data_IF_390851045776
#
_entry.id   IF_390851045776
#
_cell.length_a   1.000
_cell.length_b   1.000
_cell.length_c   1.000
_cell.angle_alpha   90.00
_cell.angle_beta   90.00
_cell.angle_gamma   90.00
#
_symmetry.space_group_name_H-M   'P 1'
#
loop_
_entity.id
_entity.type
_entity.pdbx_description
1 polymer ?
#
# COMPACT_ATOMS: atom_id res chain seq x y z
N UNK A 1 15.33 -0.38 11.98
CA UNK A 1 14.16 0.00 11.25
C UNK A 1 13.49 -0.72 10.15
N UNK A 2 11.86 -0.75 10.67
CA UNK A 2 11.10 -1.34 10.36
C UNK A 2 9.94 -1.02 9.29
N UNK A 3 9.75 -1.49 8.18
CA UNK A 3 8.51 -1.09 6.96
C UNK A 3 7.53 -1.84 6.96
N UNK A 4 6.28 -1.76 6.97
CA UNK A 4 5.29 -2.31 6.40
C UNK A 4 4.77 -1.68 4.81
N UNK A 5 4.35 -2.16 4.53
CA UNK A 5 4.14 -2.33 3.12
C UNK A 5 2.46 -2.82 3.09
N UNK A 6 1.70 -1.34 3.04
CA UNK A 6 0.03 -2.10 2.42
C UNK A 6 -0.33 -1.67 1.00
N UNK A 7 -0.35 -3.10 0.88
CA UNK A 7 -0.67 -3.13 -0.84
C UNK A 7 -1.92 -3.93 -1.66
N UNK A 8 -1.78 -4.37 -2.51
CA UNK A 8 -2.89 -5.64 -3.12
C UNK A 8 -1.83 -6.56 -3.93
N UNK A 9 -2.22 -6.96 -5.09
CA UNK A 9 -2.19 -7.51 -5.95
C UNK A 9 -0.57 -8.45 -6.01
N UNK A 10 -0.14 -6.81 -6.15
CA UNK A 10 1.48 -6.67 -7.10
C UNK A 10 2.22 -7.32 -5.27
N UNK A 11 1.65 -6.78 -4.18
CA UNK A 11 2.00 -6.78 -3.05
C UNK A 11 2.24 -7.59 -2.50
N UNK A 12 1.22 -8.98 -2.91
CA UNK A 12 1.27 -10.09 -1.59
C UNK A 12 1.72 -11.04 -3.04
N UNK A 13 1.79 -11.24 -4.28
CA UNK A 13 2.57 -11.96 -5.28
C UNK A 13 3.92 -13.14 -4.06
N UNK A 14 3.90 -14.34 -4.59
CA UNK A 14 4.93 -15.05 -4.39
C UNK A 14 6.39 -14.71 -5.30
N UNK A 15 7.59 -14.21 -4.34
CA UNK A 15 8.76 -13.30 -4.77
C UNK A 15 8.12 -11.85 -5.07
N UNK A 16 7.34 -11.48 -3.96
CA UNK A 16 7.09 -10.08 -4.62
C UNK A 16 8.10 -9.50 -4.11
N UNK A 17 8.15 -7.92 -4.78
CA UNK A 17 9.55 -6.91 -4.52
C UNK A 17 9.69 -6.83 -3.67
N UNK A 18 8.87 -6.86 -2.02
CA UNK A 18 9.09 -7.05 -0.89
C UNK A 18 9.64 -7.85 -0.18
N UNK A 19 9.47 -9.02 -0.51
CA UNK A 19 10.53 -10.11 -0.25
C UNK A 19 12.10 -9.55 -1.19
N UNK A 20 12.37 -9.34 -2.35
CA UNK A 20 13.69 -9.15 -2.76
C UNK A 20 13.87 -7.67 -2.32
N UNK A 21 13.33 -7.06 -1.58
CA UNK A 21 13.85 -5.55 -1.03
C UNK A 21 14.44 -6.24 0.31
N UNK A 22 14.20 -7.38 1.26
CA UNK A 22 14.67 -7.93 2.00
C UNK A 22 15.86 -8.94 1.91
N UNK A 23 15.90 -9.10 0.70
CA UNK A 23 17.47 -9.96 0.30
C UNK A 23 18.09 -8.99 0.05
N UNK A 24 17.92 -7.45 -0.65
CA UNK A 24 18.87 -6.54 -0.85
C UNK A 24 19.82 -5.69 0.27
N UNK A 25 18.76 -5.54 1.08
CA UNK A 25 19.06 -4.92 2.60
C UNK A 25 19.03 -6.11 3.80
N UNK A 26 20.10 -5.88 4.43
CA UNK A 26 20.56 -6.38 5.79
C UNK A 26 19.65 -6.04 7.13
N UNK A 27 19.74 -4.86 7.18
CA UNK A 27 19.83 -3.93 8.12
C UNK A 27 18.18 -3.20 8.61
N UNK A 28 17.16 -3.50 7.44
CA UNK A 28 16.02 -3.07 7.26
C UNK A 28 14.79 -4.11 6.91
N UNK A 29 13.86 -4.47 8.37
CA UNK A 29 12.75 -4.89 8.08
C UNK A 29 11.58 -5.29 7.27
N UNK A 30 11.29 -6.01 6.28
CA UNK A 30 10.19 -5.17 5.78
C UNK A 30 9.08 -6.78 5.62
N UNK A 31 8.30 -6.34 6.25
CA UNK A 31 6.64 -6.57 6.31
C UNK A 31 5.69 -6.30 5.14
N UNK A 32 4.55 -6.82 4.76
CA UNK A 32 3.69 -7.17 3.57
C UNK A 32 2.23 -7.39 4.60
N UNK A 33 1.45 -6.51 3.88
CA UNK A 33 0.19 -6.70 3.94
C UNK A 33 -0.86 -6.78 3.25
N UNK A 34 -1.27 -7.74 2.16
CA UNK A 34 -1.52 -7.02 1.04
C UNK A 34 -2.83 -7.91 1.10
N UNK A 35 -3.95 -7.47 0.02
CA UNK A 35 -5.33 -8.12 -0.51
C UNK A 35 -5.32 -8.00 -1.70
N UNK A 36 -5.50 -8.78 -2.40
CA UNK A 36 -5.83 -8.76 -3.87
C UNK A 36 -7.46 -8.04 -4.49
N UNK A 37 -7.64 -7.01 -4.85
CA UNK A 37 -8.49 -6.73 -5.35
C UNK A 37 -9.74 -5.90 -4.56
N UNK A 38 -9.05 -4.94 -3.37
CA UNK A 38 -9.78 -5.03 -2.21
C UNK A 38 -9.56 -3.50 -2.67
N UNK A 39 -10.97 -3.30 -2.40
CA UNK A 39 -11.19 -1.54 -2.35
C UNK A 39 -10.46 -0.52 -1.58
N UNK A 40 -9.90 0.55 -1.82
CA UNK A 40 -8.92 1.54 -0.93
C UNK A 40 -10.25 2.11 0.38
N UNK A 41 -11.12 2.63 0.16
CA UNK A 41 -11.61 2.73 1.53
C UNK A 41 -12.05 1.45 2.44
N UNK A 42 -12.20 0.67 1.55
CA UNK A 42 -12.43 -1.29 2.66
C UNK A 42 -10.97 -1.60 3.37
N UNK A 43 -9.74 -0.97 2.50
CA UNK A 43 -8.22 -1.29 2.57
C UNK A 43 -8.24 -0.33 3.50
N UNK A 44 -8.58 1.62 3.82
CA UNK A 44 -8.18 2.00 5.03
C UNK A 44 -8.74 1.50 6.36
N UNK A 45 -10.26 0.85 6.10
CA UNK A 45 -10.75 0.29 7.85
C UNK A 45 -9.84 -0.87 8.17
N UNK A 46 -9.89 -2.27 6.77
CA UNK A 46 -9.07 -3.10 7.34
C UNK A 46 -7.54 -3.39 7.77
N UNK A 47 -6.89 -2.11 6.75
CA UNK A 47 -5.23 -2.09 7.44
C UNK A 47 -5.10 -1.49 8.82
N UNK A 48 -6.02 -0.58 9.49
CA UNK A 48 -6.38 -0.30 10.84
C UNK A 48 -5.20 -0.91 11.92
N UNK A 49 -5.80 -1.88 11.78
CA UNK A 49 -5.39 -3.45 12.55
C UNK A 49 -3.74 -3.30 13.03
N UNK A 50 -3.62 -3.15 11.47
CA UNK A 50 -2.06 -4.07 11.03
C UNK A 50 -1.29 -2.55 10.90
N UNK A 51 -1.94 -1.37 11.10
CA UNK A 51 -0.99 0.05 11.08
C UNK A 51 -0.99 0.08 12.98
N UNK A 52 -2.01 -0.23 13.34
CA UNK A 52 -1.61 -0.40 14.99
C UNK A 52 -1.09 -1.11 15.63
N UNK A 53 -1.01 -2.45 15.48
CA UNK A 53 -0.11 -3.42 15.90
C UNK A 53 0.80 -3.74 15.80
N UNK A 54 1.62 -3.12 14.53
CA UNK A 54 2.71 -2.94 13.53
C UNK A 54 3.56 -2.15 14.65
N UNK A 55 5.37 -2.81 14.97
CA UNK A 55 6.31 -2.17 15.43
C UNK A 55 6.94 -1.30 13.95
N UNK A 56 6.67 -0.96 12.67
CA UNK A 56 6.98 -0.46 12.07
C UNK A 56 7.40 0.79 11.88
N UNK A 57 8.59 1.72 11.72
CA UNK A 57 8.86 2.86 11.94
C UNK A 57 8.11 3.63 10.35
N UNK A 58 7.97 3.23 9.37
CA UNK A 58 7.23 3.38 8.63
C UNK A 58 6.13 2.67 7.53
N UNK A 59 5.54 3.38 7.07
CA UNK A 59 4.00 2.41 6.53
C UNK A 59 4.12 3.20 4.89
N UNK A 60 4.44 2.15 4.16
CA UNK A 60 4.28 2.19 2.33
C UNK A 60 2.46 1.75 2.01
N UNK A 61 2.11 2.99 1.35
CA UNK A 61 0.93 2.33 0.52
C UNK A 61 1.11 2.59 -0.67
N UNK A 62 0.81 0.99 -1.29
CA UNK A 62 1.05 0.69 -2.64
C UNK A 62 -1.03 0.48 -3.23
N UNK A 63 -1.74 1.54 -3.35
CA UNK A 63 -2.95 1.59 -3.57
C UNK A 63 -2.96 1.90 -5.19
N UNK A 64 -2.22 2.53 -5.83
CA UNK A 64 -1.97 3.29 -7.10
C UNK A 64 -2.33 2.48 -8.01
N UNK A 65 -2.72 1.05 -8.04
CA UNK A 65 -2.93 0.00 -9.09
C UNK A 65 -4.39 -0.30 -9.02
N UNK A 66 -5.13 -0.41 -8.22
CA UNK A 66 -6.77 -0.02 -7.72
C UNK A 66 -6.95 1.31 -8.41
N UNK A 67 -6.59 2.49 -8.04
CA UNK A 67 -6.94 4.14 -8.68
C UNK A 67 -6.46 3.61 -10.48
N UNK A 68 -5.53 3.45 -10.88
CA UNK A 68 -5.39 3.08 -12.11
C UNK A 68 -6.64 1.91 -13.14
N UNK A 69 -6.97 1.27 -12.51
CA UNK A 69 -8.04 0.08 -13.25
C UNK A 69 -9.50 0.87 -13.10
N UNK A 70 -9.47 1.94 -13.16
CA UNK A 70 -10.96 3.17 -13.47
C UNK A 70 -12.18 2.59 -12.65
N UNK A 71 -11.74 1.99 -11.70
CA UNK A 71 -13.10 1.12 -10.24
C UNK A 71 -13.67 2.39 -10.00
N UNK A 72 -12.91 3.68 -9.76
CA UNK A 72 -13.35 4.92 -8.86
C UNK A 72 -13.10 6.12 -9.12
N UNK A 73 -13.17 7.22 -8.74
CA UNK A 73 -13.67 8.27 -9.02
C UNK A 73 -12.44 8.78 -8.20
N UNK A 74 -11.32 9.70 -8.83
CA UNK A 74 -10.54 10.37 -7.66
C UNK A 74 -10.48 10.71 -7.12
N UNK A 75 -11.77 11.41 -6.47
CA UNK A 75 -12.07 11.58 -5.17
C UNK A 75 -12.10 10.58 -4.09
N UNK A 76 -12.56 9.52 -4.35
CA UNK A 76 -12.62 8.48 -3.39
C UNK A 76 -11.11 8.11 -3.21
N UNK A 77 -10.62 7.74 -4.12
CA UNK A 77 -9.22 7.08 -3.94
C UNK A 77 -8.37 8.25 -2.99
N UNK A 78 -8.63 9.87 -3.18
CA UNK A 78 -7.89 10.57 -2.76
C UNK A 78 -8.85 10.73 -0.94
N UNK A 79 -9.81 10.35 -1.13
CA UNK A 79 -10.60 10.41 0.65
C UNK A 79 -9.66 9.44 1.02
N UNK A 80 -9.58 7.90 0.25
CA UNK A 80 -9.16 6.63 0.90
C UNK A 80 -7.72 6.88 1.34
N UNK A 81 -6.94 7.38 0.74
CA UNK A 81 -5.60 7.67 0.73
C UNK A 81 -5.42 8.52 2.23
N UNK A 82 -6.47 9.66 2.18
CA UNK A 82 -6.33 11.05 3.36
C UNK A 82 -6.14 10.23 4.95
N UNK A 83 -7.40 9.25 4.56
CA UNK A 83 -7.86 8.32 5.95
C UNK A 83 -6.65 7.63 6.15
N UNK A 84 -6.03 6.84 5.18
CA UNK A 84 -4.92 5.65 5.83
C UNK A 84 -3.75 6.88 6.52
N UNK A 85 -3.66 7.40 5.45
CA UNK A 85 -1.98 8.81 5.89
C UNK A 85 -2.42 9.03 7.59
N UNK A 86 -3.70 9.52 7.88
CA UNK A 86 -4.63 10.09 9.08
C UNK A 86 -4.11 9.06 10.10
N UNK A 87 -4.22 7.97 9.68
CA UNK A 87 -4.11 6.38 11.04
C UNK A 87 -2.73 6.27 10.91
N UNK A 88 -2.02 6.18 9.25
CA UNK A 88 -0.72 6.06 9.96
C UNK A 88 0.22 6.94 11.04
N UNK A 89 -0.28 8.37 10.77
CA UNK A 89 0.68 9.67 11.70
C UNK A 89 0.02 9.37 13.11
N UNK A 90 -1.60 9.64 12.98
CA UNK A 90 -1.89 9.17 14.67
C UNK A 90 -1.24 7.76 15.20
N UNK A 91 -0.53 7.01 14.98
CA UNK A 91 0.42 5.95 15.62
C UNK A 91 2.03 6.15 15.90
N UNK A 92 2.23 7.21 15.11
CA UNK A 92 3.72 8.10 15.11
C UNK A 92 4.70 7.63 13.93
N UNK A 93 3.71 6.71 12.77
CA UNK A 93 4.68 6.05 11.97
C UNK A 93 4.73 7.45 11.07
N UNK A 94 5.78 6.82 9.74
CA UNK A 94 6.12 7.89 8.71
C UNK A 94 4.98 7.53 7.66
N UNK A 95 3.88 8.11 7.03
CA UNK A 95 3.48 7.94 5.83
C UNK A 95 4.30 7.52 4.66
N UNK A 96 4.29 6.75 3.96
CA UNK A 96 4.75 7.10 1.99
C UNK A 96 3.85 6.32 1.47
N UNK A 97 3.69 6.95 -0.16
CA UNK A 97 2.91 6.72 -0.96
C UNK A 97 4.12 6.07 -2.43
N UNK A 98 3.52 4.99 -2.44
CA UNK A 98 4.19 4.35 -3.55
C UNK A 98 3.36 4.13 -4.89
N UNK A 99 3.52 5.20 -5.70
CA UNK A 99 2.88 5.04 -7.08
C UNK A 99 3.26 4.33 -7.47
N UNK A 100 2.65 3.17 -8.37
CA UNK A 100 3.17 2.29 -9.31
C UNK A 100 2.47 2.51 -10.77
N UNK A 101 3.38 3.05 -11.59
CA UNK A 101 2.23 3.62 -12.76
C UNK A 101 2.51 1.91 -13.63
N UNK A 102 0.81 1.73 -13.75
CA UNK A 102 0.95 0.62 -14.34
C UNK A 102 1.07 0.67 -15.77
N UNK A 103 2.17 0.49 -16.29
CA UNK A 103 2.38 0.34 -17.73
C UNK A 103 2.23 -0.98 -18.17
N UNK A 104 1.94 -1.69 -18.01
CA UNK A 104 1.13 -3.01 -18.49
C UNK A 104 0.10 -3.25 -18.54
N UNK A 105 -0.72 -2.08 -18.18
CA UNK A 105 -2.30 -1.41 -18.67
C UNK A 105 -2.15 -0.58 -19.61
N UNK A 106 -1.96 -0.81 -20.58
CA UNK A 106 -2.28 0.20 -22.03
C UNK A 106 -3.79 0.93 -21.36
N UNK A 107 -3.96 1.82 -21.06
CA UNK A 107 -5.74 2.59 -20.70
C UNK A 107 -6.09 2.36 -22.53
N UNK A 108 -6.68 1.48 -22.75
CA UNK A 108 -7.68 1.09 -23.97
C UNK A 108 -8.73 2.15 -23.84
N UNK A 109 -8.08 2.99 -25.06
CA UNK A 109 -8.74 4.22 -25.56
C UNK A 109 -10.22 4.25 -25.03
N UNK A 110 -10.44 4.92 -24.17
CA UNK A 110 -11.60 5.53 -23.88
C UNK A 110 -11.70 6.90 -23.19
#
# INVERSE_FOLDING_TARGET
MEVLFLGLSVTEQRDSYVQFLGELTHNIKFNSVAVGGIHPNVASVLFFREISSSTADIVVIEWSTSAFRNWFSRKQYIHALLLAIGHIVRFGKVPVILDLPRLDVCPSED
#
